data_IF_727701073459
#
_entry.id   IF_727701073459
#
_cell.length_a   1.000
_cell.length_b   1.000
_cell.length_c   1.000
_cell.angle_alpha   90.00
_cell.angle_beta   90.00
_cell.angle_gamma   90.00
#
_symmetry.space_group_name_H-M   'P 1'
#
loop_
_entity.id
_entity.type
_entity.pdbx_description
1 polymer ?
#
# COMPACT_ATOMS: atom_id res chain seq x y z
N UNK A 1 -1.42 12.00 -11.87
CA UNK A 1 -0.65 10.88 -11.63
C UNK A 1 0.16 10.56 -10.25
N UNK A 2 0.71 11.65 -9.30
CA UNK A 2 1.58 11.53 -8.64
C UNK A 2 0.55 11.56 -7.56
N UNK A 3 -0.79 11.27 -7.69
CA UNK A 3 -1.91 11.38 -6.23
C UNK A 3 -2.34 9.77 -6.20
N UNK A 4 -1.98 9.25 -7.15
CA UNK A 4 -2.05 7.81 -6.94
C UNK A 4 -1.07 7.32 -6.43
N UNK A 5 0.00 7.40 -6.74
CA UNK A 5 1.54 7.15 -6.27
C UNK A 5 1.48 7.55 -4.72
N UNK A 6 0.85 8.83 -4.48
CA UNK A 6 0.75 8.99 -2.65
C UNK A 6 -0.38 8.09 -2.09
N UNK A 7 -1.39 7.57 -2.45
CA UNK A 7 -1.90 6.68 -2.02
C UNK A 7 -2.33 5.36 -2.35
N UNK A 8 -1.13 4.78 -2.92
CA UNK A 8 -0.67 3.56 -2.87
C UNK A 8 0.34 3.21 -2.24
N UNK A 9 2.09 4.48 -1.90
CA UNK A 9 2.64 4.52 -0.75
C UNK A 9 2.14 4.62 1.16
N UNK A 10 0.76 5.84 0.78
CA UNK A 10 0.40 5.67 2.18
C UNK A 10 -0.74 4.38 2.50
N UNK A 11 -1.00 3.56 1.95
CA UNK A 11 -1.81 2.63 2.73
C UNK A 11 -0.64 1.03 3.09
N UNK A 12 -0.46 0.28 2.58
CA UNK A 12 0.12 -1.01 2.31
C UNK A 12 1.01 -1.31 3.37
N UNK A 13 2.13 -0.03 3.35
CA UNK A 13 3.13 -0.29 4.00
C UNK A 13 2.71 -0.01 5.87
N UNK A 14 2.02 1.31 6.07
CA UNK A 14 1.58 1.55 7.29
C UNK A 14 0.25 0.81 7.79
N UNK A 15 -0.37 0.31 7.02
CA UNK A 15 -1.46 -0.44 7.48
C UNK A 15 -0.63 -1.92 8.17
N UNK A 16 0.08 -2.24 7.23
CA UNK A 16 0.61 -3.68 7.84
C UNK A 16 1.67 -3.73 8.98
N UNK A 17 2.01 -2.47 9.38
CA UNK A 17 2.67 -1.71 10.38
C UNK A 17 1.67 -1.92 11.76
N UNK A 18 0.78 -1.44 11.22
CA UNK A 18 -0.44 -1.00 11.97
C UNK A 18 -1.25 -2.04 12.92
N UNK A 19 -1.35 -3.56 12.16
CA UNK A 19 -1.36 -4.71 12.00
C UNK A 19 -0.75 -5.11 12.83
N UNK A 20 0.62 -4.99 12.55
CA UNK A 20 2.04 -6.48 13.57
C UNK A 20 1.59 -5.16 14.72
N UNK A 21 2.18 -3.70 15.08
CA UNK A 21 1.85 -3.52 16.71
C UNK A 21 0.41 -3.39 16.93
N UNK A 22 -0.79 -4.01 16.36
CA UNK A 22 -1.95 -3.59 16.74
C UNK A 22 -2.26 -2.22 17.13
N UNK A 23 -2.10 -1.01 16.36
CA UNK A 23 -1.99 0.25 16.51
C UNK A 23 -3.46 0.49 15.29
N UNK A 24 -4.81 0.69 15.78
CA UNK A 24 -5.01 1.31 14.69
C UNK A 24 -5.26 2.82 14.63
N UNK A 25 -4.40 3.89 14.61
CA UNK A 25 -4.03 5.00 14.30
C UNK A 25 -2.92 5.26 13.76
N UNK A 26 -2.43 4.02 13.28
CA UNK A 26 -1.20 4.13 12.22
C UNK A 26 -1.28 5.25 11.68
N UNK A 27 -2.25 5.53 11.44
CA UNK A 27 -2.59 6.52 9.82
C UNK A 27 -2.45 8.10 10.21
N UNK A 28 -0.97 8.84 10.15
CA UNK A 28 -0.19 10.20 10.05
C UNK A 28 -1.13 10.65 9.00
N UNK A 29 -1.61 11.51 9.39
CA UNK A 29 -1.65 12.83 8.19
C UNK A 29 -0.51 13.57 8.41
N UNK A 30 -0.14 14.55 7.31
CA UNK A 30 0.87 14.81 7.27
C UNK A 30 2.34 14.59 6.86
N UNK A 31 2.18 13.61 5.89
CA UNK A 31 3.88 13.66 5.05
C UNK A 31 3.83 14.66 4.14
N UNK A 32 5.03 15.10 4.24
CA UNK A 32 5.94 15.74 2.95
C UNK A 32 5.31 15.34 2.22
N UNK A 33 5.12 16.66 1.24
CA UNK A 33 4.94 16.29 -0.21
C UNK A 33 6.01 16.40 -0.79
N UNK A 34 5.70 14.98 -1.83
CA UNK A 34 6.73 14.77 -2.60
C UNK A 34 6.91 15.36 -4.07
N UNK A 35 7.71 16.08 -4.77
CA UNK A 35 8.06 16.25 -5.90
C UNK A 35 8.71 16.04 -6.71
N UNK A 36 9.62 15.43 -6.58
CA UNK A 36 10.33 14.45 -7.80
C UNK A 36 10.48 13.66 -7.40
N UNK A 37 10.17 12.71 -9.19
CA UNK A 37 10.32 11.35 -9.49
C UNK A 37 11.33 10.32 -8.34
N UNK A 38 12.46 11.08 -8.02
CA UNK A 38 13.21 10.09 -7.48
C UNK A 38 12.97 9.94 -6.03
N UNK A 39 12.32 11.26 -5.08
CA UNK A 39 11.74 10.64 -4.29
C UNK A 39 10.73 9.76 -4.26
N UNK A 40 9.11 9.79 -4.62
CA UNK A 40 8.99 8.41 -5.04
C UNK A 40 9.34 7.21 -5.12
N UNK A 41 10.68 7.56 -6.00
CA UNK A 41 10.97 5.50 -6.20
C UNK A 41 11.36 5.81 -4.55
N UNK A 42 12.35 6.25 -4.51
CA UNK A 42 12.69 6.39 -2.85
C UNK A 42 12.14 5.79 -1.70
N UNK A 43 11.11 6.57 -1.85
CA UNK A 43 10.23 6.18 -0.77
C UNK A 43 8.84 4.91 -0.96
N UNK A 44 8.89 4.16 -2.41
CA UNK A 44 8.81 3.32 -3.14
C UNK A 44 9.62 1.84 -2.10
N UNK A 45 10.58 2.12 -2.60
CA UNK A 45 11.83 0.90 -2.03
C UNK A 45 11.67 0.95 -0.35
N UNK A 46 11.40 1.87 0.06
CA UNK A 46 11.77 2.15 1.62
C UNK A 46 10.25 1.80 2.13
N UNK A 47 8.89 1.64 1.14
CA UNK A 47 7.86 0.90 1.96
C UNK A 47 7.57 -0.40 1.45
N UNK A 48 8.30 -0.87 0.31
CA UNK A 48 8.48 -2.26 -0.02
C UNK A 48 9.39 -3.19 1.18
N UNK A 49 10.85 -2.22 1.38
CA UNK A 49 11.48 -2.78 3.01
C UNK A 49 10.25 -2.84 3.93
N UNK A 50 9.62 -1.93 4.33
CA UNK A 50 9.26 -1.77 5.27
C UNK A 50 7.59 -3.09 5.19
N UNK A 51 7.06 -3.27 3.91
CA UNK A 51 6.32 -4.63 4.58
C UNK A 51 6.75 -6.02 4.19
N UNK A 52 8.06 -6.14 3.45
CA UNK A 52 8.84 -7.20 3.91
C UNK A 52 9.43 -7.50 5.91
N UNK A 53 9.99 -6.45 6.24
CA UNK A 53 10.00 -7.01 7.62
C UNK A 53 8.81 -6.93 8.42
N UNK A 54 7.62 -5.91 8.21
CA UNK A 54 6.72 -6.25 8.77
C UNK A 54 5.48 -8.05 8.61
N UNK A 55 5.78 -7.97 7.14
CA UNK A 55 5.12 -9.33 6.61
C UNK A 55 6.14 -10.46 7.99
N UNK A 56 7.02 -10.93 7.81
CA UNK A 56 7.82 -11.77 8.37
C UNK A 56 7.37 -12.05 10.08
N UNK A 57 6.74 -10.90 11.16
CA UNK A 57 6.36 -10.70 12.08
C UNK A 57 5.04 -11.26 12.23
N UNK A 58 4.08 -11.16 11.06
CA UNK A 58 2.67 -12.20 11.35
C UNK A 58 3.07 -13.99 11.54
N UNK A 59 2.02 -14.38 11.78
CA UNK A 59 1.92 -15.84 12.78
C UNK A 59 0.80 -16.30 11.76
N UNK A 60 0.71 -17.58 10.89
CA UNK A 60 -0.62 -17.71 10.49
C UNK A 60 -1.64 -17.87 11.45
N UNK A 61 -1.71 -17.50 12.74
CA UNK A 61 -2.63 -18.19 13.69
C UNK A 61 -3.18 -16.12 13.83
N UNK A 62 -2.59 -15.44 13.35
CA UNK A 62 -2.79 -13.92 12.97
C UNK A 62 -3.80 -13.93 11.71
N UNK A 63 -3.85 -13.99 10.72
CA UNK A 63 -4.69 -14.07 9.71
C UNK A 63 -6.09 -13.99 10.39
N UNK A 64 -6.81 -14.82 11.30
CA UNK A 64 -8.07 -14.78 11.76
C UNK A 64 -8.65 -13.94 12.39
N UNK A 65 -7.36 -13.46 13.35
CA UNK A 65 -7.74 -12.11 14.31
C UNK A 65 -8.67 -11.06 13.66
N UNK A 66 -9.45 -10.78 14.13
CA UNK A 66 -10.01 -9.29 14.08
C UNK A 66 -9.16 -7.96 14.41
N UNK A 67 -9.24 -7.15 13.68
CA UNK A 67 -8.10 -5.80 13.89
C UNK A 67 -8.77 -5.00 12.70
N UNK A 68 -9.41 -3.14 14.20
CA UNK A 68 -9.65 -2.49 13.37
C UNK A 68 -9.00 -1.91 12.70
N UNK A 69 -9.13 -1.42 11.16
CA UNK A 69 -8.02 -0.75 10.37
C UNK A 69 -8.45 0.12 10.26
N UNK A 70 -6.99 1.21 10.53
CA UNK A 70 -7.58 2.92 10.63
C UNK A 70 -8.92 3.41 11.94
N UNK A 71 -9.48 2.64 12.88
CA UNK A 71 -10.30 2.58 13.36
C UNK A 71 -11.60 2.74 12.38
N UNK A 72 -11.89 2.00 11.37
CA UNK A 72 -12.89 2.29 10.23
C UNK A 72 -13.16 1.09 10.10
N UNK A 73 -12.08 0.21 9.61
CA UNK A 73 -12.37 -1.18 9.17
C UNK A 73 -12.12 -2.25 10.17
N UNK A 74 -13.20 -2.82 10.81
CA UNK A 74 -13.47 -4.42 11.50
C UNK A 74 -13.65 -5.66 10.69
N UNK A 75 -12.17 -6.43 10.89
CA UNK A 75 -12.45 -7.80 9.81
C UNK A 75 -11.61 -8.75 10.46
N UNK A 76 -11.24 -9.47 10.05
CA UNK A 76 -9.88 -10.40 10.18
C UNK A 76 -9.19 -9.77 9.56
N UNK A 77 -7.46 -9.86 10.39
CA UNK A 77 -6.50 -9.34 9.59
C UNK A 77 -6.46 -9.60 7.83
N UNK A 78 -6.28 -11.32 7.76
CA UNK A 78 -6.90 -11.45 6.15
C UNK A 78 -7.28 -10.45 5.34
N UNK A 79 -8.59 -10.54 5.34
CA UNK A 79 -9.16 -9.70 4.94
C UNK A 79 -8.80 -8.05 4.89
N UNK A 80 -8.22 -7.26 5.30
CA UNK A 80 -7.24 -6.12 5.60
C UNK A 80 -6.57 -6.51 4.80
N UNK A 81 -5.71 -7.13 4.49
CA UNK A 81 -4.66 -7.48 3.39
C UNK A 81 -5.06 -7.29 2.48
N UNK A 82 -6.31 -8.48 2.14
CA UNK A 82 -6.74 -8.63 0.73
C UNK A 82 -7.09 -7.03 0.30
N UNK A 83 -7.55 -5.96 1.26
CA UNK A 83 -8.40 -4.90 0.71
C UNK A 83 -7.13 -4.16 -0.03
N UNK A 84 -5.36 -4.09 1.44
CA UNK A 84 -4.31 -3.38 0.28
C UNK A 84 -3.74 -3.92 -0.96
N UNK A 85 -4.06 -5.24 -1.47
CA UNK A 85 -3.56 -5.66 -2.79
C UNK A 85 -5.10 -5.08 -4.03
N UNK A 86 -6.33 -5.34 -3.22
CA UNK A 86 -7.12 -5.19 -4.05
C UNK A 86 -7.22 -2.99 -4.18
N UNK A 87 -6.50 -2.98 -3.50
CA UNK A 87 -6.08 -1.12 -3.41
C UNK A 87 -5.23 -0.82 -4.36
N UNK A 88 -4.09 -1.44 -4.46
CA UNK A 88 -3.07 -1.36 -5.55
C UNK A 88 -3.25 -1.53 -6.61
N UNK A 89 -4.63 -2.96 -6.90
CA UNK A 89 -4.43 -3.72 -8.34
C UNK A 89 -5.96 -2.08 -8.34
N UNK A 90 -6.38 -1.65 -7.78
CA UNK A 90 -7.23 -0.79 -8.34
C UNK A 90 -6.42 0.85 -9.10
N UNK A 91 -5.81 1.08 -8.27
CA UNK A 91 -4.71 2.28 -8.22
C UNK A 91 -4.37 2.32 -9.43
N UNK A 92 -3.42 0.82 -9.73
CA UNK A 92 -2.59 0.70 -10.71
C UNK A 92 -3.34 0.64 -12.26
N UNK A 93 -4.32 -0.15 -12.25
CA UNK A 93 -5.23 0.02 -13.49
C UNK A 93 -6.07 1.65 -13.59
N UNK A 94 -6.06 2.17 -12.88
CA UNK A 94 -6.01 3.55 -13.13
C UNK A 94 -4.39 4.12 -13.96
N UNK A 95 -3.76 4.13 -13.20
CA UNK A 95 -2.57 4.42 -13.98
C UNK A 95 -2.12 3.96 -15.02
N UNK A 96 -2.36 2.68 -15.45
CA UNK A 96 -2.76 2.43 -16.74
C UNK A 96 -3.31 3.59 -17.76
N UNK A 97 -4.67 3.38 -17.55
CA UNK A 97 -5.29 4.66 -18.15
C UNK A 97 -4.98 6.09 -18.42
N UNK A 98 -3.91 5.93 -17.07
CA UNK A 98 -3.33 7.94 -17.58
C UNK A 98 -1.88 7.79 -18.40
N UNK A 99 -1.79 6.24 -18.46
CA UNK A 99 -0.17 6.51 -19.18
C UNK A 99 -1.01 6.34 -20.88
N UNK A 100 -1.54 5.44 -20.72
CA UNK A 100 -2.17 5.63 -22.22
C UNK A 100 -2.76 6.42 -22.70
N UNK A 101 -3.42 7.53 -22.19
CA UNK A 101 -3.88 8.61 -22.13
C UNK A 101 -2.97 9.78 -23.18
N UNK A 102 -1.69 9.74 -22.23
CA UNK A 102 -0.54 10.48 -22.98
C UNK A 102 0.20 9.82 -23.80
N UNK A 103 0.17 8.57 -24.31
CA UNK A 103 0.23 8.15 -25.57
C UNK A 103 1.44 7.27 -25.10
N UNK A 104 1.60 6.91 -24.11
CA UNK A 104 2.80 5.70 -23.09
C UNK A 104 1.89 4.66 -23.01
N UNK A 105 3.28 3.66 -23.82
CA UNK A 105 2.49 1.86 -23.18
C UNK A 105 2.69 1.53 -21.86
N UNK A 106 2.16 1.41 -21.42
CA UNK A 106 2.25 0.78 -19.70
C UNK A 106 2.71 -0.59 -19.95
N UNK A 107 4.04 -1.35 -18.62
CA UNK A 107 3.90 -2.49 -19.14
C UNK A 107 2.95 -3.33 -19.11
N UNK A 108 3.41 -4.76 -20.03
CA UNK A 108 2.07 -5.79 -19.09
C UNK A 108 1.46 -6.32 -18.00
N UNK A 109 0.91 -5.84 -17.29
CA UNK A 109 0.41 -6.25 -15.80
C UNK A 109 0.88 -7.37 -15.42
N UNK A 110 1.16 -9.08 -16.12
CA UNK A 110 1.62 -9.87 -15.81
C UNK A 110 3.69 -9.52 -15.67
N UNK A 111 4.17 -9.03 -16.15
CA UNK A 111 5.33 -8.26 -16.15
C UNK A 111 5.85 -7.96 -14.83
N UNK A 112 6.11 -8.93 -13.94
CA UNK A 112 7.12 -8.58 -12.97
C UNK A 112 8.19 -8.99 -12.92
N UNK A 113 9.45 -8.03 -11.98
CA UNK A 113 11.08 -8.11 -11.97
C UNK A 113 11.07 -8.82 -10.76
#
# INVERSE_FOLDING_TARGET
>A
FANLVDELLAIAARALKGIVNRDSKSYTEGEEKLIFKAQYLEKWDQATEEINEYWEKLSIEDFSETFNLFGQYEFPIIHNILYFVDNEVHHRGQAYVYLRALNIEPPFFWERP
#
